data_IF_421245968328
#
_entry.id   IF_421245968328
#
_cell.length_a   1.000
_cell.length_b   1.000
_cell.length_c   1.000
_cell.angle_alpha   90.00
_cell.angle_beta   90.00
_cell.angle_gamma   90.00
#
_symmetry.space_group_name_H-M   'P 1'
#
loop_
_entity.id
_entity.type
_entity.pdbx_description
1 polymer ?
#
# COMPACT_ATOMS: atom_id res chain seq x y z
N UNK A 1 0.60 9.36 24.42
CA UNK A 1 0.51 9.52 23.11
C UNK A 1 1.51 9.80 21.92
N UNK A 2 0.53 9.17 20.92
CA UNK A 2 1.90 8.97 19.77
C UNK A 2 1.38 10.00 18.40
N UNK A 3 2.42 10.84 18.03
CA UNK A 3 2.23 11.97 17.49
C UNK A 3 2.47 11.16 15.87
N UNK A 4 1.07 10.99 15.13
CA UNK A 4 1.59 10.83 13.63
C UNK A 4 1.57 11.77 12.85
N UNK A 5 2.76 11.51 11.74
CA UNK A 5 2.49 12.36 10.82
C UNK A 5 3.20 12.03 9.67
N UNK A 6 2.10 12.59 9.01
CA UNK A 6 2.17 12.27 7.20
C UNK A 6 3.00 13.25 6.40
N UNK A 7 3.48 11.70 5.73
CA UNK A 7 4.05 12.44 4.05
C UNK A 7 3.75 11.97 3.09
N UNK A 8 3.33 13.26 1.81
CA UNK A 8 2.68 13.11 0.66
C UNK A 8 4.17 13.25 -0.06
N UNK A 9 3.94 13.17 -1.02
CA UNK A 9 4.51 13.51 -2.46
C UNK A 9 4.93 12.45 -3.12
N UNK A 10 5.35 12.53 -4.56
CA UNK A 10 5.42 12.02 -5.82
C UNK A 10 6.71 11.40 -5.63
N UNK A 11 7.51 10.27 -5.95
CA UNK A 11 8.95 9.77 -6.33
C UNK A 11 9.61 10.92 -6.99
N UNK A 12 10.60 11.32 -6.37
CA UNK A 12 11.59 12.00 -7.28
C UNK A 12 11.45 13.59 -6.46
N UNK A 13 10.79 13.56 -5.50
CA UNK A 13 10.28 14.52 -4.74
C UNK A 13 11.40 14.72 -3.35
N UNK A 14 12.07 13.51 -3.08
CA UNK A 14 12.72 13.52 -2.38
C UNK A 14 12.53 13.08 -1.16
N UNK A 15 10.98 12.31 -1.09
CA UNK A 15 10.07 11.65 -0.12
C UNK A 15 10.79 10.14 0.45
N UNK A 16 11.62 9.67 -0.48
CA UNK A 16 12.41 8.22 -0.36
C UNK A 16 13.03 8.43 0.87
N UNK A 17 13.86 9.36 0.68
CA UNK A 17 15.22 9.92 1.40
C UNK A 17 14.89 10.48 2.44
N UNK A 18 13.70 11.11 2.97
CA UNK A 18 13.32 11.65 4.08
C UNK A 18 12.52 10.50 5.04
N UNK A 19 11.60 9.37 4.56
CA UNK A 19 11.77 7.93 4.81
C UNK A 19 12.64 7.34 5.72
N UNK A 20 13.72 7.66 4.74
CA UNK A 20 15.21 6.54 5.19
C UNK A 20 15.34 7.32 6.32
N UNK A 21 15.82 8.57 6.46
CA UNK A 21 16.23 8.87 7.45
C UNK A 21 15.39 9.10 8.65
N UNK A 22 13.95 8.88 8.28
CA UNK A 22 12.89 8.26 9.89
C UNK A 22 13.36 7.05 10.41
N UNK A 23 13.73 6.02 9.40
CA UNK A 23 14.23 4.78 9.76
C UNK A 23 15.30 4.35 10.16
N UNK A 24 16.29 5.35 9.65
CA UNK A 24 17.57 5.20 10.18
C UNK A 24 17.99 5.87 11.52
N UNK A 25 16.92 6.43 12.22
CA UNK A 25 16.36 7.07 13.60
C UNK A 25 15.70 6.01 14.47
N UNK A 26 15.14 5.20 13.98
CA UNK A 26 14.69 4.08 14.88
C UNK A 26 12.87 4.40 14.93
N UNK A 27 12.51 5.45 13.87
CA UNK A 27 11.38 5.91 13.84
C UNK A 27 10.28 4.92 13.45
N UNK A 28 9.40 4.10 13.66
CA UNK A 28 8.37 3.38 12.04
C UNK A 28 7.90 4.31 11.55
N UNK A 29 8.23 3.43 10.51
CA UNK A 29 7.21 3.87 9.20
C UNK A 29 5.95 3.03 8.26
N UNK A 30 4.95 3.83 8.39
CA UNK A 30 4.31 2.47 7.09
C UNK A 30 3.76 3.48 6.07
N UNK A 31 4.34 2.27 5.27
CA UNK A 31 4.46 2.54 3.63
C UNK A 31 3.45 2.25 3.25
N UNK A 32 2.30 3.26 2.54
CA UNK A 32 1.18 2.83 1.69
C UNK A 32 1.34 1.90 0.63
N UNK A 33 2.37 1.97 -0.27
CA UNK A 33 2.64 1.40 -1.37
C UNK A 33 3.61 0.47 -0.83
N UNK A 34 4.15 -0.24 -0.01
CA UNK A 34 4.90 -1.61 0.40
C UNK A 34 3.89 -2.16 0.47
N UNK A 35 2.53 -1.82 1.54
CA UNK A 35 1.46 -2.63 1.92
C UNK A 35 0.31 -2.51 0.84
N UNK A 36 0.30 -2.43 -0.30
CA UNK A 36 -0.35 -2.57 -1.68
C UNK A 36 0.27 -3.76 -2.10
N UNK A 37 1.84 -3.51 -2.57
CA UNK A 37 2.78 -4.90 -2.45
C UNK A 37 2.25 -5.73 -2.09
N UNK A 38 2.55 -5.83 -0.80
CA UNK A 38 2.21 -6.83 -0.16
C UNK A 38 0.65 -7.71 -0.30
N UNK A 39 0.06 -6.91 -0.17
CA UNK A 39 -1.90 -7.22 -0.71
C UNK A 39 -1.85 -8.01 -1.98
N UNK A 40 -1.16 -7.81 -2.78
CA UNK A 40 -0.75 -8.01 -4.43
C UNK A 40 -0.19 -9.81 -4.34
N UNK A 41 0.57 -10.16 -3.36
CA UNK A 41 1.00 -11.41 -3.15
C UNK A 41 0.29 -12.39 -3.08
N UNK A 42 0.43 -13.43 -3.81
CA UNK A 42 -0.25 -14.59 -4.18
C UNK A 42 -0.44 -15.00 -2.25
N UNK A 43 -2.00 -15.81 -1.82
CA UNK A 43 -1.83 -16.31 -0.55
C UNK A 43 -2.90 -14.65 0.17
N UNK A 44 -2.49 -13.75 -0.04
CA UNK A 44 -2.78 -12.57 0.69
C UNK A 44 -4.48 -12.42 0.94
N UNK A 45 -4.83 -11.45 1.49
CA UNK A 45 -6.68 -11.25 1.13
C UNK A 45 -6.73 -10.78 -0.27
N UNK A 46 -5.58 -9.40 -0.34
CA UNK A 46 -5.89 -8.92 -1.39
C UNK A 46 -5.75 -9.20 -2.62
N UNK A 47 -4.67 -10.15 -2.83
CA UNK A 47 -4.64 -11.08 -4.18
C UNK A 47 -5.85 -11.97 -4.16
N UNK A 48 -6.57 -12.63 -3.54
CA UNK A 48 -7.58 -13.98 -3.41
C UNK A 48 -9.07 -12.63 -3.63
N UNK A 49 -8.62 -11.78 -3.48
CA UNK A 49 -10.04 -10.77 -3.66
C UNK A 49 -10.36 -10.35 -4.90
N UNK A 50 -8.60 -10.30 -5.47
CA UNK A 50 -8.98 -9.18 -6.91
C UNK A 50 -9.16 -10.84 -7.80
N UNK A 51 -8.22 -11.74 -7.56
CA UNK A 51 -8.66 -12.55 -8.40
C UNK A 51 -9.99 -13.18 -8.64
N UNK A 52 -10.88 -13.02 -7.62
CA UNK A 52 -12.20 -13.58 -7.68
C UNK A 52 -12.84 -13.06 -8.81
N UNK A 53 -12.45 -11.55 -8.71
CA UNK A 53 -12.91 -11.06 -9.48
C UNK A 53 -12.52 -10.82 -11.20
N UNK A 54 -11.22 -10.86 -10.91
CA UNK A 54 -10.52 -10.45 -12.76
C UNK A 54 -9.36 -12.32 -12.51
N UNK A 55 -9.84 -13.16 -13.01
CA UNK A 55 -9.30 -14.04 -12.93
C UNK A 55 -7.66 -14.14 -13.97
N UNK A 56 -8.09 -12.95 -14.46
CA UNK A 56 -6.69 -12.85 -15.56
C UNK A 56 -5.85 -12.66 -14.65
N UNK A 57 -5.61 -12.24 -13.65
CA UNK A 57 -4.66 -11.20 -13.11
C UNK A 57 -3.69 -12.24 -12.29
N UNK A 58 -4.39 -13.07 -12.00
CA UNK A 58 -3.84 -14.54 -11.21
C UNK A 58 -1.76 -14.88 -12.19
N UNK A 59 -1.49 -14.73 -11.19
CA UNK A 59 -0.14 -15.07 -11.08
C UNK A 59 0.73 -16.29 -10.11
N UNK A 60 1.97 -16.53 -10.60
CA UNK A 60 2.60 -17.56 -9.86
C UNK A 60 3.21 -17.36 -8.10
N UNK A 61 3.47 -15.47 -8.25
CA UNK A 61 3.68 -15.39 -7.17
C UNK A 61 3.00 -13.86 -6.81
N UNK A 62 2.35 -13.21 -7.29
CA UNK A 62 1.95 -11.87 -6.85
C UNK A 62 1.30 -11.44 -8.28
N UNK A 63 0.12 -10.19 -8.12
CA UNK A 63 -0.76 -9.81 -8.91
C UNK A 63 0.65 -9.07 -9.66
N UNK A 64 0.62 -9.04 -11.27
CA UNK A 64 1.43 -8.45 -11.82
C UNK A 64 0.97 -7.50 -12.12
N UNK A 65 1.67 -6.09 -11.36
CA UNK A 65 1.03 -4.50 -11.72
C UNK A 65 0.95 -3.84 -13.14
N UNK A 66 2.21 -4.24 -13.97
CA UNK A 66 2.00 -3.90 -15.35
C UNK A 66 0.94 -4.44 -16.58
N UNK A 67 0.23 -5.53 -15.39
CA UNK A 67 -0.51 -6.21 -16.38
C UNK A 67 -2.09 -5.44 -15.87
N UNK A 68 -2.12 -5.24 -14.61
CA UNK A 68 -3.30 -3.95 -14.21
C UNK A 68 -3.40 -3.18 -14.82
N UNK A 69 -2.14 -2.44 -15.37
CA UNK A 69 -1.92 -0.90 -16.13
C UNK A 69 -2.37 -1.17 -17.13
N UNK A 70 -1.98 -2.35 -17.82
CA UNK A 70 -2.50 -2.26 -19.30
C UNK A 70 -4.16 -2.93 -19.23
N UNK A 71 -4.27 -3.86 -18.50
CA UNK A 71 -5.89 -3.82 -18.59
C UNK A 71 -6.66 -2.38 -18.01
N UNK A 72 -6.31 -1.32 -17.50
CA UNK A 72 -6.65 -0.68 -16.87
C UNK A 72 -6.87 0.31 -18.23
N UNK A 73 -5.66 0.17 -18.99
CA UNK A 73 -5.79 1.24 -20.27
C UNK A 73 -6.60 0.95 -21.35
N UNK A 74 -6.75 -0.85 -20.96
CA UNK A 74 -8.11 -1.00 -22.46
C UNK A 74 -9.37 -1.17 -21.56
N UNK A 75 -9.52 -0.92 -20.91
CA UNK A 75 -10.93 -0.56 -19.73
C UNK A 75 -11.65 -2.08 -19.79
N UNK A 76 -10.57 -2.85 -19.53
CA UNK A 76 -11.23 -3.99 -19.38
C UNK A 76 -11.22 -4.76 -18.37
N UNK A 77 -10.71 -3.53 -16.90
CA UNK A 77 -11.10 -3.73 -15.71
C UNK A 77 -11.11 -2.46 -14.90
N UNK A 78 -11.88 -2.67 -13.61
CA UNK A 78 -12.55 -1.42 -13.05
C UNK A 78 -11.38 -0.69 -11.94
N UNK A 79 -10.65 -0.29 -12.14
CA UNK A 79 -9.81 0.63 -10.65
C UNK A 79 -10.63 0.84 -9.75
N UNK A 80 -11.51 1.43 -9.77
CA UNK A 80 -12.56 1.94 -8.56
C UNK A 80 -13.16 0.62 -7.93
N UNK A 81 -13.34 -0.95 -8.77
CA UNK A 81 -13.35 -2.28 -8.22
C UNK A 81 -11.81 -2.83 -7.43
N UNK A 82 -11.31 -2.42 -7.62
CA UNK A 82 -9.76 -2.85 -6.95
C UNK A 82 -9.74 -1.76 -6.05
N UNK A 83 -9.90 -0.69 -6.22
CA UNK A 83 -9.63 0.32 -5.10
C UNK A 83 -10.69 -0.16 -4.13
N UNK A 84 -11.95 -0.07 -3.67
CA UNK A 84 -12.97 -0.89 -3.07
C UNK A 84 -12.44 -2.28 -2.21
N UNK A 85 -11.61 -3.01 -3.31
CA UNK A 85 -11.14 -4.10 -2.38
C UNK A 85 -10.18 -3.93 -1.22
N UNK A 86 -8.82 -3.16 -2.05
CA UNK A 86 -7.53 -2.32 -1.39
C UNK A 86 -7.91 -1.95 -0.15
N UNK A 87 -8.28 -0.66 -0.25
CA UNK A 87 -8.93 0.41 0.78
C UNK A 87 -9.24 0.23 2.26
N UNK A 88 -10.08 -1.23 2.44
CA UNK A 88 -10.49 -1.35 3.52
C UNK A 88 -8.96 -2.33 4.43
N UNK A 89 -8.63 -2.95 3.56
CA UNK A 89 -7.06 -3.68 3.66
C UNK A 89 -6.25 -2.72 4.36
N UNK A 90 -6.06 -1.81 3.36
CA UNK A 90 -4.98 -1.21 3.71
C UNK A 90 -5.30 -0.04 5.05
N UNK A 91 -6.28 0.05 4.96
CA UNK A 91 -6.77 0.60 6.68
C UNK A 91 -6.86 -0.34 7.91
N UNK A 92 -7.34 -1.46 7.51
CA UNK A 92 -6.86 -2.33 8.69
C UNK A 92 -5.16 -2.16 9.10
N UNK A 93 -4.11 -2.63 7.77
CA UNK A 93 -2.93 -2.27 8.12
C UNK A 93 -2.47 -1.80 8.63
N UNK A 94 -2.91 -0.36 8.15
CA UNK A 94 -2.78 1.19 9.12
C UNK A 94 -2.94 1.29 10.94
N UNK A 95 -4.24 0.40 11.10
CA UNK A 95 -4.78 0.38 12.59
C UNK A 95 -4.08 -0.62 13.15
N UNK A 96 -3.69 -1.56 12.71
CA UNK A 96 -2.74 -2.38 13.19
C UNK A 96 -1.17 -2.02 13.51
N UNK A 97 -1.03 -1.47 12.65
CA UNK A 97 0.52 -0.77 13.11
C UNK A 97 0.45 0.25 14.04
N UNK A 98 -0.49 1.30 14.48
CA UNK A 98 -0.80 1.94 15.13
C UNK A 98 -1.07 1.33 16.24
N UNK A 99 -1.75 0.48 16.37
CA UNK A 99 -1.86 -0.54 17.58
C UNK A 99 -0.51 -1.42 17.91
N UNK A 100 0.50 -2.05 17.47
CA UNK A 100 1.32 -2.51 17.81
C UNK A 100 1.91 -1.55 18.01
N UNK A 101 2.36 -0.73 17.66
CA UNK A 101 3.38 0.55 17.60
C UNK A 101 2.87 1.98 18.65
N UNK A 102 1.79 1.36 19.30
CA UNK A 102 1.25 2.78 20.61
C UNK A 102 1.93 3.03 21.43
N UNK A 103 3.09 2.53 21.89
CA UNK A 103 4.27 2.82 22.50
C UNK A 103 5.06 3.99 22.18
N UNK A 104 5.33 4.14 21.21
CA UNK A 104 5.91 4.99 20.38
C UNK A 104 6.07 6.15 20.83
N UNK A 105 6.86 7.32 20.64
CA UNK A 105 6.52 8.65 20.43
C UNK A 105 5.71 9.46 19.14
N UNK A 106 6.80 8.62 18.18
CA UNK A 106 6.10 8.80 16.51
C UNK A 106 6.05 8.05 15.57
N UNK A 107 5.33 8.27 14.98
CA UNK A 107 5.02 7.68 13.78
C UNK A 107 4.81 8.16 12.36
N UNK A 108 5.13 7.66 11.73
CA UNK A 108 5.21 8.15 10.30
C UNK A 108 4.34 7.37 9.26
N UNK A 109 3.23 8.34 8.82
CA UNK A 109 2.87 6.93 7.11
C UNK A 109 2.91 8.09 6.05
N UNK A 110 3.98 7.43 5.51
CA UNK A 110 4.24 7.38 4.05
C UNK A 110 3.17 7.09 3.23
N UNK A 111 2.28 8.20 2.47
CA UNK A 111 1.38 8.13 1.77
C UNK A 111 1.68 8.89 0.33
N UNK A 112 1.81 7.93 -0.77
CA UNK A 112 1.56 8.71 -2.08
C UNK A 112 0.89 9.72 -2.11
N UNK A 113 1.13 10.99 -2.74
CA UNK A 113 0.22 11.64 -3.76
C UNK A 113 -0.34 11.10 -4.99
N UNK A 114 -1.07 10.27 -5.28
CA UNK A 114 -1.36 9.66 -6.28
C UNK A 114 -3.07 9.91 -7.27
N UNK A 115 -2.80 10.51 -8.31
CA UNK A 115 -3.81 10.41 -8.86
C UNK A 115 -4.65 11.19 -8.96
#
# INVERSE_FOLDING_TARGET
>A
MVIKIGITGSIGMGKSTVSSIFKNNNIKVWDADFEVHNLYKKGKEGYNSIISIYPELKDKVEINRKKVSNLLKEKKIDLKLIEEIIHPLLIRSREEFIKKNKKDKFLIFDIPLLY
#
